data_IF_493948176735
#
_entry.id   IF_493948176735
#
_cell.length_a   1.000
_cell.length_b   1.000
_cell.length_c   1.000
_cell.angle_alpha   90.00
_cell.angle_beta   90.00
_cell.angle_gamma   90.00
#
_symmetry.space_group_name_H-M   'P 1'
#
loop_
_entity.id
_entity.type
_entity.pdbx_description
1 polymer ?
#
# COMPACT_ATOMS: atom_id res chain seq x y z
N UNK A 1 12.61 30.96 44.09
CA UNK A 1 12.61 30.60 42.38
C UNK A 1 11.85 30.03 41.61
N UNK A 2 10.74 30.55 40.82
CA UNK A 2 9.91 29.93 39.96
C UNK A 2 10.43 29.07 38.79
N UNK A 3 10.09 27.92 38.64
CA UNK A 3 10.43 27.92 37.39
C UNK A 3 9.97 28.10 36.08
N UNK A 4 10.75 28.60 35.49
CA UNK A 4 10.19 29.41 34.60
C UNK A 4 10.07 28.23 33.26
N UNK A 5 8.83 28.60 32.94
CA UNK A 5 7.95 27.28 32.11
C UNK A 5 7.95 28.03 30.62
N UNK A 6 8.37 27.51 29.50
CA UNK A 6 8.46 27.95 28.04
C UNK A 6 8.04 26.87 27.42
N UNK A 7 6.55 27.46 26.80
CA UNK A 7 5.86 26.76 25.75
C UNK A 7 6.72 26.59 24.25
N UNK A 8 6.97 25.10 23.83
CA UNK A 8 8.09 25.37 22.77
C UNK A 8 7.03 25.11 21.75
N UNK A 9 6.68 26.20 20.48
CA UNK A 9 6.45 26.04 19.20
C UNK A 9 7.26 25.74 18.43
N UNK A 10 6.65 25.68 16.91
CA UNK A 10 7.09 25.37 16.02
C UNK A 10 7.96 26.64 15.16
N UNK A 11 7.28 27.44 15.62
CA UNK A 11 7.92 28.96 14.97
C UNK A 11 7.34 30.11 16.27
N UNK A 12 7.84 30.60 16.98
CA UNK A 12 7.93 31.47 18.14
C UNK A 12 8.48 33.31 17.90
N UNK A 13 8.92 33.76 18.75
CA UNK A 13 9.49 35.33 18.46
C UNK A 13 10.94 35.41 18.68
N UNK A 14 11.50 34.02 18.56
CA UNK A 14 12.86 33.48 19.00
C UNK A 14 13.44 32.95 17.49
N UNK A 15 12.42 33.16 16.73
CA UNK A 15 12.86 31.78 15.29
C UNK A 15 13.80 32.65 14.24
N UNK A 16 14.83 31.61 13.96
CA UNK A 16 15.59 32.35 13.13
C UNK A 16 14.95 32.53 11.83
N UNK A 17 15.16 33.73 11.21
CA UNK A 17 14.69 34.25 9.52
C UNK A 17 16.33 33.98 9.04
N UNK A 18 15.85 33.09 8.05
CA UNK A 18 17.16 33.41 7.06
C UNK A 18 17.40 34.84 5.96
N UNK A 19 18.28 34.95 5.24
CA UNK A 19 18.96 35.94 4.66
C UNK A 19 17.67 36.20 3.76
N UNK A 20 17.40 35.39 2.96
CA UNK A 20 16.12 35.17 2.10
C UNK A 20 14.29 35.24 2.65
N UNK A 21 14.40 36.01 3.86
CA UNK A 21 13.46 36.08 4.49
C UNK A 21 12.60 34.29 4.90
N UNK A 22 13.28 33.23 4.93
CA UNK A 22 12.91 31.69 5.39
C UNK A 22 13.07 31.99 6.44
N UNK A 23 11.86 31.24 7.23
CA UNK A 23 11.73 30.83 8.79
C UNK A 23 12.34 29.95 8.89
N UNK A 24 13.62 29.51 10.19
CA UNK A 24 13.53 28.35 10.12
C UNK A 24 13.02 27.46 11.26
N UNK A 25 12.32 26.18 11.37
CA UNK A 25 11.77 25.89 12.10
C UNK A 25 12.45 25.48 13.33
N UNK A 26 11.99 25.85 14.60
CA UNK A 26 12.45 25.58 15.60
C UNK A 26 12.78 24.28 15.96
N UNK A 27 14.35 23.95 16.16
CA UNK A 27 14.79 22.80 16.93
C UNK A 27 14.48 21.84 17.99
N UNK A 28 14.86 21.22 19.24
CA UNK A 28 15.35 20.92 20.59
C UNK A 28 16.80 21.77 21.16
N UNK A 29 17.38 22.18 19.82
CA UNK A 29 18.67 22.88 20.25
C UNK A 29 18.75 24.03 19.66
N UNK A 30 17.28 24.95 19.30
CA UNK A 30 16.88 26.21 19.40
C UNK A 30 17.02 26.48 20.62
N UNK A 31 16.00 25.75 21.53
CA UNK A 31 15.83 25.87 22.61
C UNK A 31 16.98 25.57 24.14
N UNK A 32 18.08 25.32 23.55
CA UNK A 32 19.01 24.29 24.61
C UNK A 32 18.57 23.93 25.49
N UNK A 33 17.55 22.70 25.25
CA UNK A 33 17.33 21.54 25.98
C UNK A 33 17.98 20.80 26.45
N UNK A 34 18.37 20.32 27.41
CA UNK A 34 19.52 19.18 27.60
C UNK A 34 19.29 18.01 28.22
N UNK A 35 19.74 16.93 28.11
CA UNK A 35 19.67 15.62 28.60
C UNK A 35 19.10 15.53 29.92
N UNK A 36 18.28 14.95 30.18
CA UNK A 36 17.49 15.23 31.19
C UNK A 36 16.31 15.91 31.56
N UNK A 37 15.96 16.79 30.89
CA UNK A 37 14.90 17.86 30.63
C UNK A 37 13.86 17.60 30.97
N UNK A 38 13.36 18.08 31.94
CA UNK A 38 11.42 17.95 31.99
C UNK A 38 10.43 18.42 30.87
N UNK A 39 9.69 17.79 30.45
CA UNK A 39 8.60 18.21 29.09
C UNK A 39 7.67 17.82 29.53
N UNK A 40 6.59 19.02 29.46
CA UNK A 40 5.48 18.74 30.12
C UNK A 40 4.41 18.81 28.91
N UNK A 41 3.41 17.93 29.03
CA UNK A 41 2.23 17.63 27.92
C UNK A 41 0.72 18.63 28.25
N UNK A 42 0.60 19.05 27.39
CA UNK A 42 -0.91 19.30 28.31
C UNK A 42 -1.90 20.12 26.78
N UNK A 43 -3.34 19.65 26.72
CA UNK A 43 -4.09 20.11 25.94
C UNK A 43 -3.98 21.31 25.52
N UNK A 44 -3.83 22.08 23.87
CA UNK A 44 -4.39 23.23 23.78
C UNK A 44 -6.51 23.10 24.18
N UNK A 45 -6.68 23.94 24.28
CA UNK A 45 -8.18 24.00 24.10
C UNK A 45 -8.20 25.06 22.61
N UNK A 46 -7.62 24.31 21.50
CA UNK A 46 -8.38 25.50 20.73
C UNK A 46 -8.19 24.77 19.37
N UNK A 47 -9.70 24.84 18.44
CA UNK A 47 -10.26 23.86 17.28
C UNK A 47 -8.71 24.33 15.94
N UNK A 48 -7.84 23.68 16.04
CA UNK A 48 -6.76 23.84 15.17
C UNK A 48 -6.75 22.24 14.30
N UNK A 49 -6.91 22.62 12.92
CA UNK A 49 -6.52 20.88 12.25
C UNK A 49 -5.29 20.54 12.21
N UNK A 50 -5.13 19.27 12.66
CA UNK A 50 -3.82 19.23 13.40
C UNK A 50 -2.56 18.59 12.06
N UNK A 51 -2.70 18.98 10.71
CA UNK A 51 -1.92 19.10 10.06
C UNK A 51 -1.48 20.81 9.52
N UNK A 52 -0.31 21.10 10.00
CA UNK A 52 0.18 22.26 10.05
C UNK A 52 1.16 21.85 8.70
N UNK A 53 0.22 22.08 7.63
CA UNK A 53 1.07 22.73 6.14
C UNK A 53 2.25 23.98 6.37
N UNK A 54 3.13 23.58 6.66
CA UNK A 54 4.51 24.92 6.43
C UNK A 54 4.31 24.82 4.61
N UNK A 55 4.12 26.11 4.40
CA UNK A 55 4.16 27.30 3.36
C UNK A 55 6.40 27.35 2.91
N UNK A 56 5.92 27.25 1.90
CA UNK A 56 7.49 27.41 1.08
C UNK A 56 8.68 28.13 1.48
N UNK A 57 7.68 29.18 2.66
CA UNK A 57 8.76 30.13 3.48
C UNK A 57 8.99 29.56 4.92
N UNK A 58 9.07 28.71 4.84
CA UNK A 58 9.66 27.51 6.01
C UNK A 58 10.77 26.38 5.49
N UNK A 59 12.05 26.89 6.34
CA UNK A 59 12.35 25.45 6.12
C UNK A 59 12.71 24.51 7.72
N UNK A 60 13.71 23.04 7.83
CA UNK A 60 13.86 22.93 8.76
C UNK A 60 15.70 22.41 8.74
N UNK A 61 15.77 21.02 8.04
CA UNK A 61 17.19 20.56 7.69
C UNK A 61 17.71 21.09 6.30
N UNK A 62 16.94 21.08 4.92
CA UNK A 62 17.04 21.51 3.85
C UNK A 62 17.09 22.73 3.51
N UNK A 63 17.90 23.59 3.27
CA UNK A 63 17.76 24.92 2.50
C UNK A 63 17.49 25.15 1.57
N UNK A 64 15.94 25.95 1.14
CA UNK A 64 15.78 26.28 -0.33
C UNK A 64 16.80 26.47 -1.17
N UNK A 65 17.11 26.08 -2.58
CA UNK A 65 18.06 26.03 -3.44
C UNK A 65 18.81 27.30 -3.57
N UNK A 66 17.97 28.57 -3.21
CA UNK A 66 18.64 29.60 -3.00
C UNK A 66 19.62 30.32 -2.57
N UNK A 67 20.25 29.68 -1.33
CA UNK A 67 21.42 29.41 -0.50
C UNK A 67 22.06 27.90 -0.47
N UNK A 68 21.45 27.57 -1.72
CA UNK A 68 22.34 25.91 -1.60
C UNK A 68 23.58 25.67 -2.63
N UNK A 69 24.01 27.58 -3.85
CA UNK A 69 23.85 27.89 -4.88
C UNK A 69 24.57 29.25 -4.32
N UNK A 70 24.82 30.18 -3.10
CA UNK A 70 25.10 30.98 -3.02
C UNK A 70 26.97 30.55 -2.80
N UNK A 71 27.63 30.41 -3.73
CA UNK A 71 29.20 30.61 -3.33
C UNK A 71 29.83 31.43 -3.86
N UNK A 72 29.24 32.82 -3.50
CA UNK A 72 30.08 34.53 -4.01
C UNK A 72 30.69 35.25 -2.88
N UNK A 73 31.60 35.05 -1.99
CA UNK A 73 32.22 36.43 -1.50
C UNK A 73 31.31 36.87 -0.31
N UNK A 74 31.95 36.29 1.27
CA UNK A 74 31.69 36.82 2.07
C UNK A 74 32.08 36.46 3.39
N UNK A 75 32.89 36.65 4.26
CA UNK A 75 33.16 36.42 5.80
C UNK A 75 32.94 34.85 5.57
N UNK A 76 34.26 34.44 6.84
CA UNK A 76 35.04 33.48 7.51
C UNK A 76 33.81 32.81 7.97
N UNK A 77 32.82 31.81 7.83
CA UNK A 77 32.37 30.37 8.29
C UNK A 77 32.85 29.25 7.41
N UNK A 78 34.00 28.88 8.47
CA UNK A 78 34.52 27.12 8.19
C UNK A 78 33.68 26.14 8.31
N UNK A 79 32.42 26.36 7.77
CA UNK A 79 31.49 25.32 7.92
C UNK A 79 31.61 24.42 6.84
N UNK A 80 32.05 22.93 6.89
CA UNK A 80 32.15 22.19 5.78
C UNK A 80 31.73 22.09 4.62
N UNK A 81 32.37 22.39 3.62
CA UNK A 81 31.92 21.99 2.14
C UNK A 81 30.49 21.11 2.18
N UNK A 82 29.47 21.23 2.02
CA UNK A 82 28.53 20.54 2.00
C UNK A 82 28.48 19.36 0.47
N UNK A 83 29.29 18.19 1.31
CA UNK A 83 29.08 17.28 0.34
C UNK A 83 27.82 17.15 -0.02
N UNK A 84 27.51 17.58 -1.17
CA UNK A 84 26.06 16.73 -1.83
C UNK A 84 26.56 15.61 -3.00
N UNK A 85 27.14 15.02 -2.45
CA UNK A 85 27.29 13.12 -2.78
C UNK A 85 26.47 12.63 -2.22
N UNK A 86 25.35 12.38 -2.86
CA UNK A 86 23.95 11.70 -2.84
C UNK A 86 24.53 10.27 -2.88
N UNK A 87 25.37 9.77 -3.20
CA UNK A 87 26.01 8.23 -3.31
C UNK A 87 26.80 7.90 -1.90
N UNK A 88 27.19 9.08 -1.01
CA UNK A 88 27.79 8.75 0.27
C UNK A 88 26.86 8.43 1.47
N UNK A 89 25.49 7.91 0.78
CA UNK A 89 24.18 8.20 1.87
C UNK A 89 23.69 6.91 1.26
N UNK A 90 24.46 6.44 0.38
CA UNK A 90 24.17 4.90 -0.37
C UNK A 90 24.26 3.48 1.10
N UNK A 91 25.10 4.37 1.47
CA UNK A 91 25.78 3.05 3.25
C UNK A 91 24.65 2.79 3.75
N UNK A 92 23.73 4.36 3.81
CA UNK A 92 23.03 4.67 5.23
C UNK A 92 21.72 3.70 4.63
N UNK A 93 21.03 3.61 3.50
CA UNK A 93 20.45 2.55 2.68
C UNK A 93 20.55 1.21 2.99
N UNK A 94 21.92 0.86 2.68
CA UNK A 94 21.79 -0.21 3.00
C UNK A 94 22.01 -0.69 4.47
N UNK A 95 22.39 0.28 5.82
CA UNK A 95 22.31 -0.04 7.12
C UNK A 95 21.01 0.18 7.50
N UNK A 96 20.04 0.53 6.68
CA UNK A 96 18.26 0.63 7.40
C UNK A 96 18.07 -0.65 6.69
N UNK A 97 18.42 -1.04 5.27
CA UNK A 97 18.31 -2.81 4.73
C UNK A 97 18.62 -3.68 5.80
N UNK A 98 19.67 -3.63 6.23
CA UNK A 98 20.22 -5.13 7.07
C UNK A 98 19.64 -3.98 8.52
N UNK A 99 19.24 -3.81 9.03
CA UNK A 99 18.29 -2.73 10.25
C UNK A 99 16.90 -3.64 10.24
N UNK A 100 16.21 -3.90 9.16
CA UNK A 100 14.77 -4.23 9.29
C UNK A 100 14.51 -5.70 8.44
N UNK A 101 15.44 -6.05 7.65
CA UNK A 101 15.72 -7.22 6.67
C UNK A 101 15.69 -8.31 7.65
N UNK A 102 15.47 -9.01 8.76
CA UNK A 102 15.24 -10.32 9.72
C UNK A 102 13.27 -10.29 9.65
N UNK A 103 12.60 -8.57 10.19
CA UNK A 103 11.20 -8.37 10.16
C UNK A 103 10.82 -8.74 8.94
N UNK A 104 11.83 -8.23 7.41
CA UNK A 104 10.51 -8.46 6.26
C UNK A 104 10.91 -10.18 5.49
N UNK A 105 11.86 -10.58 6.09
CA UNK A 105 11.89 -11.72 5.80
C UNK A 105 11.03 -12.58 6.46
N UNK A 106 10.67 -12.16 7.45
CA UNK A 106 9.24 -13.12 8.43
C UNK A 106 8.39 -13.04 7.86
N UNK A 107 7.86 -11.43 7.22
CA UNK A 107 6.93 -11.19 6.91
C UNK A 107 6.50 -11.76 5.39
N UNK A 108 7.82 -11.71 4.70
CA UNK A 108 7.38 -12.75 3.43
C UNK A 108 7.05 -14.04 3.17
N UNK A 109 7.96 -14.42 4.08
CA UNK A 109 7.88 -15.91 4.50
C UNK A 109 6.24 -16.30 5.15
N UNK A 110 5.89 -15.67 6.22
CA UNK A 110 4.70 -15.64 6.36
C UNK A 110 3.45 -15.37 5.31
N UNK A 111 3.83 -15.01 3.99
CA UNK A 111 2.57 -15.02 2.97
C UNK A 111 3.11 -16.02 2.46
N UNK A 112 4.08 -16.75 1.89
CA UNK A 112 4.63 -17.44 0.92
C UNK A 112 5.08 -19.09 1.73
N UNK A 113 4.41 -19.37 3.28
CA UNK A 113 4.35 -20.21 3.99
C UNK A 113 3.72 -21.22 4.04
N UNK A 114 3.65 -22.78 4.69
CA UNK A 114 2.11 -23.12 4.63
C UNK A 114 2.63 -23.96 5.95
N UNK A 115 1.85 -22.98 7.21
CA UNK A 115 1.97 -23.41 8.35
C UNK A 115 1.03 -25.05 8.85
N UNK A 116 1.81 -26.02 9.29
CA UNK A 116 1.18 -27.41 9.51
C UNK A 116 0.90 -27.92 7.67
N UNK A 117 1.55 -27.79 6.51
CA UNK A 117 1.40 -28.22 5.59
C UNK A 117 -0.13 -27.86 4.90
N UNK A 118 -0.95 -26.63 5.63
CA UNK A 118 -2.22 -26.62 4.81
C UNK A 118 -2.12 -24.84 4.34
N UNK A 119 -2.44 -24.53 3.42
CA UNK A 119 -2.77 -23.34 2.78
C UNK A 119 -3.82 -22.84 2.83
N UNK A 120 -4.05 -21.49 3.27
CA UNK A 120 -5.70 -21.09 3.26
C UNK A 120 -6.77 -21.39 2.06
N UNK A 121 -7.60 -22.03 2.78
CA UNK A 121 -8.72 -22.33 2.08
C UNK A 121 -9.30 -22.17 0.16
N UNK A 122 -8.99 -20.60 0.15
CA UNK A 122 -9.57 -19.70 -0.98
C UNK A 122 -8.16 -19.46 -1.86
N UNK A 123 -7.05 -20.21 -1.18
CA UNK A 123 -5.82 -20.26 -2.14
C UNK A 123 -5.62 -21.07 -2.74
N UNK A 124 -5.61 -21.96 -2.26
CA UNK A 124 -5.65 -23.80 -2.30
C UNK A 124 -6.57 -23.84 -3.82
N UNK A 125 -8.15 -23.58 -3.71
CA UNK A 125 -9.31 -23.53 -4.26
C UNK A 125 -9.05 -22.87 -5.46
N UNK A 126 -8.34 -21.41 -5.37
CA UNK A 126 -8.37 -20.65 -6.64
C UNK A 126 -7.24 -21.16 -7.36
N UNK A 127 -6.49 -21.67 -6.95
CA UNK A 127 -5.14 -22.17 -7.57
C UNK A 127 -5.07 -23.37 -8.05
N UNK A 128 -6.60 -24.09 -7.78
CA UNK A 128 -6.59 -25.27 -8.34
C UNK A 128 -7.49 -25.45 -9.87
N UNK A 129 -8.26 -23.98 -9.37
CA UNK A 129 -8.96 -23.91 -10.22
C UNK A 129 -8.11 -23.04 -11.54
N UNK A 130 -7.03 -22.62 -11.34
CA UNK A 130 -6.13 -21.85 -12.84
C UNK A 130 -5.63 -23.37 -13.14
N UNK A 131 -5.30 -24.08 -12.14
CA UNK A 131 -4.67 -25.24 -12.84
C UNK A 131 -5.49 -25.99 -13.67
N UNK A 132 -6.98 -26.04 -13.33
CA UNK A 132 -7.91 -27.08 -14.33
C UNK A 132 -8.39 -25.81 -15.51
N UNK A 133 -8.15 -24.77 -15.67
CA UNK A 133 -8.23 -23.75 -16.60
C UNK A 133 -7.23 -23.99 -17.44
N UNK A 134 -6.29 -24.29 -17.25
CA UNK A 134 -4.94 -24.19 -17.91
C UNK A 134 -4.88 -25.24 -18.74
N UNK A 135 -5.34 -26.66 -18.09
CA UNK A 135 -5.34 -27.88 -18.41
C UNK A 135 -6.98 -27.68 -19.51
N UNK A 136 -7.71 -27.48 -19.61
CA UNK A 136 -9.22 -27.03 -19.94
C UNK A 136 -9.27 -26.34 -21.35
N UNK A 137 -7.43 -25.84 -21.49
CA UNK A 137 -6.67 -24.93 -22.23
C UNK A 137 -5.97 -25.54 -23.00
N UNK A 138 -5.68 -26.40 -22.64
CA UNK A 138 -4.48 -27.57 -22.93
C UNK A 138 -3.18 -26.56 -22.89
N UNK A 139 -3.10 -25.86 -22.42
CA UNK A 139 -1.84 -25.35 -21.39
C UNK A 139 -0.70 -26.47 -20.97
N UNK A 140 0.34 -26.23 -21.51
CA UNK A 140 1.12 -27.13 -20.90
C UNK A 140 2.60 -26.34 -20.27
N UNK A 141 2.58 -25.32 -20.53
CA UNK A 141 3.91 -24.40 -20.44
C UNK A 141 3.48 -24.27 -18.69
N UNK A 142 4.22 -24.58 -17.55
CA UNK A 142 4.37 -23.90 -16.05
C UNK A 142 4.52 -22.51 -15.77
N UNK A 143 4.86 -21.97 -16.70
CA UNK A 143 5.64 -20.33 -16.58
C UNK A 143 4.28 -19.55 -17.09
N UNK A 144 3.76 -19.99 -17.35
CA UNK A 144 1.76 -19.08 -17.71
C UNK A 144 0.81 -19.75 -16.48
N UNK A 145 0.75 -20.62 -15.92
CA UNK A 145 0.12 -20.83 -15.11
C UNK A 145 1.21 -20.11 -13.65
N UNK A 146 2.26 -20.18 -13.65
CA UNK A 146 3.08 -19.29 -12.53
C UNK A 146 2.65 -17.78 -12.69
N UNK A 147 2.58 -17.09 -13.85
CA UNK A 147 2.35 -16.07 -14.38
C UNK A 147 0.92 -15.40 -13.55
N UNK A 148 -0.23 -16.78 -14.33
CA UNK A 148 -1.58 -16.03 -13.15
C UNK A 148 -1.52 -16.38 -12.11
N UNK A 149 -1.24 -16.98 -10.92
CA UNK A 149 -0.92 -17.41 -10.15
C UNK A 149 -0.60 -15.97 -9.20
N UNK A 150 0.94 -15.67 -9.82
CA UNK A 150 1.20 -14.38 -9.61
C UNK A 150 0.61 -13.17 -9.80
N UNK A 151 -0.21 -12.83 -10.71
CA UNK A 151 -0.86 -11.40 -11.19
C UNK A 151 -2.16 -11.75 -10.90
N UNK A 152 -2.85 -13.00 -10.13
CA UNK A 152 -4.22 -13.14 -9.24
C UNK A 152 -3.62 -12.21 -7.68
N UNK A 153 -3.20 -13.47 -7.35
CA UNK A 153 -2.92 -12.89 -5.65
C UNK A 153 -2.09 -12.24 -5.40
N UNK A 154 -0.48 -12.32 -5.46
CA UNK A 154 0.41 -11.12 -5.05
C UNK A 154 0.59 -10.12 -5.40
N UNK A 155 0.09 -9.75 -6.41
CA UNK A 155 0.45 -9.01 -7.45
C UNK A 155 -0.94 -8.03 -7.11
N UNK A 156 -1.89 -8.23 -7.11
CA UNK A 156 -3.10 -7.56 -6.11
C UNK A 156 -3.74 -7.44 -4.97
N UNK A 157 -3.90 -8.81 -4.30
CA UNK A 157 -4.03 -8.24 -3.07
C UNK A 157 -2.76 -8.14 -2.39
N UNK A 158 -1.52 -9.38 -1.89
CA UNK A 158 -0.28 -8.88 -1.32
C UNK A 158 0.32 -7.53 -1.63
N UNK A 159 0.74 -7.56 -2.77
CA UNK A 159 1.51 -5.82 -3.26
C UNK A 159 0.58 -4.50 -2.36
N UNK A 160 -0.70 -4.87 -2.28
CA UNK A 160 -1.91 -3.65 -2.17
C UNK A 160 -1.88 -3.59 -0.60
N UNK A 161 -1.71 -4.28 -0.07
CA UNK A 161 -1.61 -4.63 1.70
C UNK A 161 -0.52 -4.26 2.09
N UNK A 162 0.89 -4.76 1.30
CA UNK A 162 2.25 -4.46 1.60
C UNK A 162 2.14 -2.58 1.41
N UNK A 163 1.67 -1.91 0.57
CA UNK A 163 2.32 -0.68 0.14
C UNK A 163 1.02 0.13 0.92
N UNK A 164 -0.30 -0.89 1.52
CA UNK A 164 -1.18 0.39 2.03
C UNK A 164 -1.39 -0.55 3.48
N UNK A 165 -0.83 -0.46 4.25
CA UNK A 165 -0.53 -1.13 5.55
C UNK A 165 -2.21 -0.48 6.42
N UNK A 166 -2.31 1.06 5.97
CA UNK A 166 -3.27 1.55 6.59
C UNK A 166 -4.90 0.97 6.66
N UNK A 167 -4.75 0.02 5.65
CA UNK A 167 -6.27 -0.74 5.27
C UNK A 167 -6.12 -1.88 6.37
N UNK A 168 -5.48 -2.17 7.18
CA UNK A 168 -5.50 -3.43 8.08
C UNK A 168 -5.19 -2.98 9.67
N UNK A 169 -4.30 -1.70 9.64
CA UNK A 169 -3.94 -0.96 10.92
C UNK A 169 -4.72 0.70 10.79
N UNK A 170 -5.17 1.20 12.04
CA UNK A 170 -4.74 2.44 12.37
C UNK A 170 -3.67 3.57 12.12
N UNK A 171 -3.04 3.21 11.48
CA UNK A 171 -1.61 4.29 11.41
C UNK A 171 -1.45 5.31 10.41
N UNK A 172 -1.06 6.40 10.08
CA UNK A 172 -1.04 7.95 9.95
C UNK A 172 -0.17 7.15 8.63
N UNK A 173 -0.27 6.97 7.34
CA UNK A 173 0.54 6.75 6.29
C UNK A 173 1.43 7.85 5.71
N UNK A 174 2.49 8.09 6.04
CA UNK A 174 3.57 9.32 5.36
C UNK A 174 4.44 9.18 3.77
N UNK A 175 4.11 10.05 3.32
CA UNK A 175 4.75 10.03 1.88
C UNK A 175 6.26 9.23 2.25
N UNK A 176 7.21 9.46 3.29
CA UNK A 176 8.19 8.66 3.67
C UNK A 176 8.43 7.41 3.55
N UNK A 177 7.13 6.87 4.65
CA UNK A 177 6.85 5.57 4.47
C UNK A 177 6.05 4.71 3.38
N UNK A 178 5.45 5.34 2.83
CA UNK A 178 5.21 4.56 1.18
C UNK A 178 6.39 4.59 0.19
N UNK A 179 7.19 5.45 0.08
CA UNK A 179 8.61 5.30 -0.58
C UNK A 179 9.35 3.87 -0.17
N UNK A 180 9.55 4.05 1.60
CA UNK A 180 10.16 3.15 1.53
C UNK A 180 9.27 1.31 1.55
N UNK A 181 7.99 1.45 1.64
CA UNK A 181 7.47 0.56 1.17
C UNK A 181 7.25 -0.08 -0.18
N UNK A 182 7.08 1.07 -0.99
CA UNK A 182 7.07 1.04 -2.33
C UNK A 182 8.52 0.05 -3.10
N UNK A 183 9.70 0.27 -2.24
CA UNK A 183 11.00 -0.34 -1.94
C UNK A 183 10.76 -1.85 -1.72
N UNK A 184 9.96 -2.11 -0.80
CA UNK A 184 9.64 -3.74 -0.25
C UNK A 184 8.89 -4.03 -1.00
N UNK A 185 7.73 -3.35 -1.54
CA UNK A 185 6.63 -4.34 -2.38
C UNK A 185 7.60 -4.36 -3.70
N UNK A 186 8.29 -3.31 -4.37
CA UNK A 186 9.23 -3.96 -5.35
C UNK A 186 9.92 -5.05 -5.20
N UNK A 187 11.10 -5.25 -4.34
CA UNK A 187 11.52 -6.63 -4.12
C UNK A 187 10.42 -7.99 -3.52
N UNK A 188 9.45 -7.59 -3.17
CA UNK A 188 8.30 -8.73 -3.14
C UNK A 188 8.37 -9.06 -4.51
N UNK A 189 7.69 -8.06 -5.28
CA UNK A 189 6.93 -8.53 -7.03
C UNK A 189 8.33 -9.53 -7.57
N UNK A 190 9.66 -8.75 -7.37
CA UNK A 190 10.81 -9.30 -8.05
C UNK A 190 10.91 -10.49 -7.84
N UNK A 191 10.35 -11.49 -6.55
CA UNK A 191 10.58 -12.74 -5.87
C UNK A 191 9.73 -13.61 -6.37
N UNK A 192 8.71 -12.87 -7.42
CA UNK A 192 7.84 -13.94 -8.26
C UNK A 192 7.80 -13.92 -9.78
N UNK A 193 9.23 -13.33 -10.10
CA UNK A 193 9.48 -13.04 -11.86
C UNK A 193 10.02 -14.50 -11.89
N UNK A 194 9.51 -14.83 -13.21
CA UNK A 194 10.71 -15.66 -13.57
C UNK A 194 11.77 -15.08 -14.46
N UNK A 195 11.73 -13.68 -14.86
CA UNK A 195 13.30 -13.64 -15.52
C UNK A 195 14.53 -13.55 -14.47
N UNK A 196 15.79 -14.10 -15.07
CA UNK A 196 17.13 -13.93 -14.55
C UNK A 196 17.10 -12.45 -14.54
N UNK A 197 17.40 -11.88 -13.53
CA UNK A 197 17.80 -10.09 -13.53
C UNK A 197 19.49 -10.10 -13.66
N UNK A 198 20.04 -9.75 -14.63
CA UNK A 198 21.48 -9.22 -14.41
C UNK A 198 21.41 -7.89 -14.21
N UNK A 199 21.52 -7.32 -12.72
CA UNK A 199 22.00 -5.48 -12.70
C UNK A 199 23.19 -5.39 -12.71
N UNK A 200 23.76 -4.49 -13.29
CA UNK A 200 24.45 -4.01 -13.89
C UNK A 200 24.69 -2.69 -13.07
N UNK A 201 25.80 -1.69 -13.28
CA UNK A 201 25.89 -0.02 -12.77
C UNK A 201 24.79 0.69 -13.00
N UNK A 202 23.95 0.77 -13.77
CA UNK A 202 22.78 1.53 -14.69
C UNK A 202 21.79 0.84 -13.45
N UNK A 203 21.51 -0.40 -12.57
CA UNK A 203 20.28 -0.62 -12.43
C UNK A 203 19.90 0.25 -11.18
N UNK A 204 18.39 0.22 -11.19
CA UNK A 204 17.78 1.20 -9.64
C UNK A 204 18.10 1.29 -8.71
N UNK A 205 18.62 1.39 -7.36
CA UNK A 205 19.14 1.03 -6.41
C UNK A 205 18.45 0.63 -5.81
N UNK A 206 17.07 0.66 -5.76
CA UNK A 206 16.08 -0.26 -5.21
C UNK A 206 15.94 -1.61 -5.38
N UNK A 207 16.93 -2.14 -6.64
CA UNK A 207 16.82 -3.04 -7.38
C UNK A 207 18.35 -3.96 -6.46
N UNK A 208 19.18 -3.03 -6.78
CA UNK A 208 20.18 -3.27 -6.12
C UNK A 208 20.30 -3.62 -4.58
N UNK A 209 19.63 -2.85 -3.95
CA UNK A 209 19.71 -2.96 -2.07
C UNK A 209 19.10 -4.25 -2.06
N UNK A 210 18.26 -4.98 -2.77
CA UNK A 210 18.15 -6.63 -2.44
C UNK A 210 18.26 -8.19 -3.57
N UNK A 211 19.14 -7.08 -4.23
CA UNK A 211 19.95 -8.03 -5.76
C UNK A 211 20.25 -9.34 -5.08
N UNK A 212 20.74 -9.73 -4.00
CA UNK A 212 21.56 -10.90 -3.55
C UNK A 212 20.39 -11.42 -2.77
N UNK A 213 18.90 -10.96 -2.49
CA UNK A 213 18.46 -12.21 -1.53
C UNK A 213 17.01 -12.22 -3.08
N UNK A 214 16.66 -12.00 -3.78
CA UNK A 214 16.03 -12.45 -5.15
C UNK A 214 16.38 -13.88 -5.08
N UNK A 215 17.06 -13.96 -5.77
CA UNK A 215 17.19 -15.48 -5.89
C UNK A 215 16.68 -16.61 -5.16
N UNK A 216 16.98 -16.21 -4.10
CA UNK A 216 16.56 -17.20 -2.46
C UNK A 216 14.56 -17.17 -2.41
N UNK A 217 14.45 -15.91 -2.79
CA UNK A 217 13.16 -15.42 -2.59
C UNK A 217 12.24 -16.48 -3.90
N UNK A 218 12.54 -16.51 -4.83
CA UNK A 218 12.41 -17.14 -6.43
C UNK A 218 12.50 -18.62 -6.06
N UNK A 219 13.21 -19.21 -5.12
CA UNK A 219 13.10 -20.58 -4.85
C UNK A 219 12.20 -21.04 -3.89
N UNK A 220 12.16 -19.92 -2.70
CA UNK A 220 10.95 -20.34 -1.57
C UNK A 220 9.67 -19.83 -2.72
N UNK A 221 9.31 -19.30 -3.72
CA UNK A 221 8.16 -19.19 -3.98
C UNK A 221 7.68 -20.14 -5.10
N UNK A 222 8.74 -20.71 -6.07
CA UNK A 222 8.69 -21.62 -6.54
C UNK A 222 8.26 -22.84 -5.74
N UNK A 223 8.51 -23.22 -4.90
CA UNK A 223 8.30 -23.80 -3.41
C UNK A 223 7.27 -24.06 -2.55
N UNK A 224 6.75 -22.73 -3.06
CA UNK A 224 5.15 -22.56 -2.15
C UNK A 224 4.13 -23.18 -3.02
N UNK A 225 4.35 -22.53 -4.68
CA UNK A 225 3.53 -23.15 -5.58
C UNK A 225 3.19 -24.35 -5.66
N UNK A 226 4.50 -25.16 -5.87
CA UNK A 226 4.51 -26.65 -5.97
C UNK A 226 3.91 -27.08 -4.87
N UNK A 227 3.83 -26.84 -3.65
CA UNK A 227 4.07 -27.37 -2.33
C UNK A 227 2.11 -27.00 -2.30
N UNK A 228 1.32 -26.35 -2.83
CA UNK A 228 0.12 -25.79 -2.73
C UNK A 228 -0.69 -26.92 -3.91
N UNK A 229 0.25 -26.75 -5.08
CA UNK A 229 -0.30 -27.84 -6.36
C UNK A 229 -0.87 -29.15 -5.54
N UNK A 230 0.53 -29.88 -4.88
CA UNK A 230 0.56 -30.85 -4.38
C UNK A 230 -0.21 -31.34 -2.88
N UNK A 231 -1.16 -30.32 -2.67
CA UNK A 231 -2.02 -30.24 -1.79
C UNK A 231 -3.43 -31.38 -2.12
N UNK A 232 -4.00 -32.14 -1.34
CA UNK A 232 -5.09 -32.35 -1.62
C UNK A 232 -6.09 -31.80 -2.49
N UNK A 233 -7.01 -32.07 -3.11
CA UNK A 233 -7.92 -31.04 -3.97
C UNK A 233 -9.37 -31.11 -3.05
N UNK A 234 -9.75 -29.82 -2.73
CA UNK A 234 -10.89 -29.40 -2.07
C UNK A 234 -11.85 -30.40 -2.79
N UNK A 235 -12.82 -30.43 -1.75
CA UNK A 235 -14.38 -31.16 -1.92
C UNK A 235 -15.16 -29.64 -2.06
N UNK A 236 -16.52 -29.75 -2.82
CA UNK A 236 -17.75 -29.06 -3.01
C UNK A 236 -18.22 -29.03 -1.65
N UNK A 237 -18.38 -29.63 -0.74
CA UNK A 237 -18.77 -29.58 0.47
C UNK A 237 -18.13 -28.79 1.29
N UNK A 238 -16.79 -28.87 1.40
CA UNK A 238 -15.98 -28.32 2.17
C UNK A 238 -16.38 -26.38 1.71
N UNK A 239 -15.85 -26.18 0.39
CA UNK A 239 -16.31 -24.69 -0.12
C UNK A 239 -17.53 -24.02 0.45
N UNK A 240 -18.73 -24.93 -0.12
CA UNK A 240 -20.07 -24.40 0.30
C UNK A 240 -19.72 -24.14 2.06
N UNK A 241 -19.38 -24.89 2.48
CA UNK A 241 -19.43 -24.75 4.72
C UNK A 241 -18.36 -23.46 4.84
N UNK A 242 -17.18 -23.62 4.10
CA UNK A 242 -16.27 -22.05 4.35
C UNK A 242 -16.85 -21.41 3.71
N UNK A 243 -17.66 -21.07 2.81
CA UNK A 243 -18.26 -19.73 1.91
C UNK A 243 -19.52 -19.20 3.23
N UNK A 244 -20.29 -20.39 3.41
CA UNK A 244 -21.70 -19.97 4.54
C UNK A 244 -20.65 -19.58 5.85
N UNK A 245 -19.99 -20.01 6.10
CA UNK A 245 -19.45 -19.21 7.43
C UNK A 245 -19.10 -18.06 7.49
N UNK A 246 -18.35 -17.69 6.50
CA UNK A 246 -17.94 -16.26 6.60
C UNK A 246 -19.50 -15.38 5.66
N UNK A 247 -19.95 -15.63 4.82
CA UNK A 247 -21.43 -14.68 4.71
C UNK A 247 -22.10 -14.86 6.02
N UNK A 248 -22.05 -16.10 6.46
CA UNK A 248 -22.84 -15.50 7.91
C UNK A 248 -21.84 -14.76 9.37
N UNK A 249 -20.89 -14.88 9.50
CA UNK A 249 -20.18 -14.01 9.75
C UNK A 249 -19.81 -12.23 9.65
N UNK A 250 -20.53 -12.22 8.15
CA UNK A 250 -20.25 -10.95 7.75
C UNK A 250 -21.63 -10.32 7.42
N UNK A 251 -22.51 -11.26 7.54
CA UNK A 251 -24.23 -10.72 6.95
C UNK A 251 -24.45 -9.16 7.61
N UNK A 252 -24.44 -9.09 8.70
CA UNK A 252 -24.83 -7.49 8.98
C UNK A 252 -23.65 -6.45 9.13
N UNK A 253 -22.64 -6.31 8.66
CA UNK A 253 -21.49 -5.43 8.68
C UNK A 253 -21.79 -4.50 7.57
N UNK A 254 -22.88 -5.30 6.37
CA UNK A 254 -22.73 -3.91 5.31
C UNK A 254 -23.87 -3.41 4.76
N UNK A 255 -24.34 -2.51 4.25
CA UNK A 255 -25.37 -2.47 3.94
C UNK A 255 -25.86 -2.42 2.32
N UNK A 256 -26.56 -3.87 2.12
CA UNK A 256 -27.10 -4.12 0.77
C UNK A 256 -27.52 -3.27 -0.09
N UNK A 257 -28.62 -2.02 0.86
CA UNK A 257 -29.70 -1.26 -0.20
C UNK A 257 -28.79 -0.64 -0.63
N UNK A 258 -28.14 0.43 -0.03
CA UNK A 258 -27.08 1.67 -0.53
C UNK A 258 -25.88 0.62 -1.96
N UNK A 259 -25.64 -0.48 -1.66
CA UNK A 259 -24.71 -0.90 -2.64
C UNK A 259 -26.16 -0.98 -4.04
N UNK A 260 -26.62 -1.84 -3.64
CA UNK A 260 -27.66 -2.06 -4.71
C UNK A 260 -28.24 -0.26 -5.47
N UNK A 261 -28.53 0.28 -4.69
CA UNK A 261 -28.87 1.69 -5.08
C UNK A 261 -27.95 1.96 -6.24
N UNK A 262 -26.28 1.69 -5.85
CA UNK A 262 -25.21 2.50 -6.39
C UNK A 262 -25.05 1.16 -7.42
N UNK A 263 -25.10 0.54 -7.11
CA UNK A 263 -25.41 -0.75 -8.67
C UNK A 263 -25.94 0.01 -9.73
N UNK A 264 -27.95 0.26 -9.27
CA UNK A 264 -28.42 0.59 -10.37
C UNK A 264 -28.39 1.86 -10.93
N UNK A 265 -27.49 2.99 -10.86
CA UNK A 265 -26.85 3.78 -11.58
C UNK A 265 -26.34 3.17 -12.68
N UNK A 266 -25.50 1.72 -12.85
CA UNK A 266 -25.10 1.75 -13.97
C UNK A 266 -25.57 0.97 -14.50
N UNK A 267 -26.93 0.26 -13.99
CA UNK A 267 -27.75 -0.53 -14.71
C UNK A 267 -28.89 0.47 -15.56
N UNK A 268 -29.37 1.82 -14.95
CA UNK A 268 -30.03 2.73 -15.44
C UNK A 268 -28.86 3.32 -16.86
N UNK A 269 -27.93 3.58 -16.69
CA UNK A 269 -26.72 3.95 -17.30
C UNK A 269 -26.30 3.37 -18.64
N UNK A 270 -26.30 1.67 -18.89
CA UNK A 270 -25.95 1.11 -19.86
C UNK A 270 -27.34 0.25 -19.66
N UNK A 271 -28.24 0.88 -20.02
CA UNK A 271 -29.74 -0.22 -19.74
C UNK A 271 -30.03 -0.75 -20.87
N UNK A 272 -29.85 -0.18 -22.50
CA UNK A 272 -30.33 -0.97 -23.28
C UNK A 272 -29.38 -1.52 -23.56
N UNK A 273 -27.92 -1.35 -23.27
CA UNK A 273 -26.73 -2.65 -24.19
C UNK A 273 -27.02 -3.67 -23.27
N UNK A 274 -27.14 -3.19 -21.61
CA UNK A 274 -27.56 -4.80 -20.81
C UNK A 274 -28.96 -5.81 -21.20
N UNK A 275 -29.44 -4.56 -21.88
CA UNK A 275 -31.26 -5.87 -22.31
C UNK A 275 -30.88 -6.31 -23.69
N UNK A 276 -30.54 -5.47 -24.80
CA UNK A 276 -30.16 -6.37 -25.86
C UNK A 276 -29.19 -7.51 -25.39
N UNK A 277 -28.29 -7.67 -24.73
CA UNK A 277 -27.51 -8.62 -24.49
C UNK A 277 -28.28 -10.09 -24.22
N UNK A 278 -29.01 -9.39 -22.91
CA UNK A 278 -30.35 -10.15 -22.16
C UNK A 278 -31.05 -10.77 -23.19
N UNK A 279 -31.54 -9.97 -24.47
CA UNK A 279 -32.33 -10.71 -25.45
C UNK A 279 -31.50 -11.62 -26.52
N UNK A 280 -30.33 -11.67 -26.17
CA UNK A 280 -29.68 -12.26 -27.70
C UNK A 280 -28.90 -13.98 -26.99
N UNK A 281 -29.30 -13.92 -25.48
CA UNK A 281 -28.42 -14.78 -25.21
C UNK A 281 -29.25 -15.80 -24.68
N UNK A 282 -29.21 -17.09 -24.86
CA UNK A 282 -30.84 -18.41 -24.67
C UNK A 282 -30.38 -18.54 -23.64
N UNK A 283 -31.89 -18.40 -22.61
CA UNK A 283 -31.69 -18.81 -21.41
C UNK A 283 -31.95 -17.46 -19.88
N UNK A 284 -31.68 -16.02 -20.58
CA UNK A 284 -31.25 -15.41 -20.12
C UNK A 284 -33.37 -14.63 -20.34
N UNK A 285 -34.25 -15.39 -20.83
CA UNK A 285 -35.87 -14.64 -20.59
C UNK A 285 -36.07 -14.37 -19.64
N UNK A 286 -36.12 -15.05 -18.20
CA UNK A 286 -36.71 -14.56 -16.80
C UNK A 286 -35.69 -13.58 -16.33
N UNK A 287 -34.43 -13.23 -16.22
CA UNK A 287 -33.88 -12.06 -16.07
C UNK A 287 -33.85 -10.99 -17.18
N UNK A 288 -34.40 -10.97 -18.12
CA UNK A 288 -34.86 -10.06 -18.79
C UNK A 288 -35.90 -9.62 -18.25
N UNK A 289 -36.89 -9.73 -17.73
CA UNK A 289 -38.45 -10.04 -17.56
C UNK A 289 -38.35 -9.08 -15.86
N UNK A 290 -37.22 -10.05 -14.88
CA UNK A 290 -37.02 -9.17 -13.81
C UNK A 290 -36.18 -7.57 -13.97
N UNK A 291 -35.06 -7.45 -15.24
CA UNK A 291 -34.71 -6.07 -15.16
C UNK A 291 -35.82 -5.24 -16.16
N UNK A 292 -36.74 -5.49 -16.18
CA UNK A 292 -37.68 -4.88 -17.04
C UNK A 292 -38.81 -4.36 -15.75
N UNK A 293 -38.88 -5.10 -14.77
CA UNK A 293 -39.65 -5.59 -13.13
C UNK A 293 -39.01 -4.31 -13.01
N UNK A 294 -37.78 -4.21 -12.62
CA UNK A 294 -36.67 -3.59 -11.42
C UNK A 294 -36.99 -2.34 -11.73
N UNK A 295 -36.80 -1.99 -13.01
CA UNK A 295 -36.78 -0.52 -13.72
C UNK A 295 -38.18 0.05 -13.49
N UNK A 296 -38.90 -0.50 -14.02
CA UNK A 296 -40.42 0.09 -13.05
C UNK A 296 -40.42 0.65 -11.98
N UNK A 297 -40.27 -0.49 -10.73
CA UNK A 297 -40.30 -0.45 -9.29
C UNK A 297 -39.77 0.94 -9.17
N UNK A 298 -37.90 1.42 -9.50
CA UNK A 298 -37.74 2.36 -9.25
C UNK A 298 -37.90 3.71 -9.82
N UNK A 299 -38.42 3.43 -11.41
CA UNK A 299 -39.53 4.28 -12.15
C UNK A 299 -40.78 4.80 -11.23
N UNK A 300 -41.57 3.79 -10.47
CA UNK A 300 -42.41 4.29 -9.57
C UNK A 300 -41.90 5.08 -8.25
N UNK A 301 -41.06 4.06 -7.26
CA UNK A 301 -40.30 5.41 -5.77
C UNK A 301 -39.40 6.53 -6.66
N UNK A 302 -39.17 6.91 -7.51
CA UNK A 302 -38.93 8.42 -8.33
C UNK A 302 -40.08 9.24 -7.85
N UNK A 303 -41.07 8.64 -8.93
CA UNK A 303 -42.37 9.41 -8.96
C UNK A 303 -42.84 9.64 -7.47
N UNK A 304 -42.76 8.49 -6.24
CA UNK A 304 -43.60 8.71 -5.04
C UNK A 304 -42.63 10.27 -4.15
N UNK A 305 -41.06 10.68 -5.00
CA UNK A 305 -40.60 10.97 -3.71
C UNK A 305 -40.97 12.41 -4.09
N UNK A 306 -41.53 12.65 -5.14
CA UNK A 306 -41.73 14.42 -5.77
C UNK A 306 -43.35 14.67 -5.54
N UNK A 307 -44.19 13.73 -4.45
CA UNK A 307 -45.42 14.31 -3.74
C UNK A 307 -45.33 14.28 -2.43
#
# INVERSE_FOLDING_TARGET
MGTRQKELLDIDSSSVILEDGITKLNTIGHYEISNGSTIKVFKKIANFTSDVEYSDDHCHLILPDSEAFQDVQGKRHRGKHKFKVKEMYLTKLLSTKVAIHSVLEKLFRSIWSLPNSRAPFAIKYFFDFLDAQAENKKITDPDVVHIWKTNSLPLRFWVNILKNPQFVFDIKKTPHIDGCLSVIAQAFMDAFSLTEQQLGKEAPTNKLLYAKDIPTYKEEVKSYYKAIRDLPPLSSSEMEEFLTQESKKHENEFNEEVALTEIYKYIVKYFDEILNKLERERGLEEAQKQLLHVKVLFDEKKKCKWM
#
